data_IF_625631726215
#
_entry.id   IF_625631726215
#
_cell.length_a   1.000
_cell.length_b   1.000
_cell.length_c   1.000
_cell.angle_alpha   90.00
_cell.angle_beta   90.00
_cell.angle_gamma   90.00
#
_symmetry.space_group_name_H-M   'P 1'
#
loop_
_entity.id
_entity.type
_entity.pdbx_description
1 polymer ?
#
# COMPACT_ATOMS: atom_id res chain seq x y z
N UNK A 1 20.73 -3.78 -5.70
CA UNK A 1 20.08 -3.47 -6.77
C UNK A 1 18.59 -4.11 -6.57
N UNK A 2 17.64 -3.30 -5.95
CA UNK A 2 16.27 -3.10 -5.88
C UNK A 2 15.89 -1.83 -6.64
N UNK A 3 15.22 -2.24 -7.86
CA UNK A 3 14.37 -1.13 -8.46
C UNK A 3 13.19 -0.95 -7.94
N UNK A 4 13.22 -0.22 -7.00
CA UNK A 4 12.04 0.90 -6.37
C UNK A 4 11.09 1.59 -7.34
N UNK A 5 10.25 0.57 -8.35
CA UNK A 5 9.45 1.37 -8.92
C UNK A 5 8.02 2.33 -8.05
N UNK A 6 8.84 3.72 -8.41
CA UNK A 6 7.75 4.52 -7.78
C UNK A 6 6.40 5.03 -8.94
N UNK A 7 5.38 4.21 -8.99
CA UNK A 7 4.25 5.00 -9.62
C UNK A 7 4.09 6.59 -9.30
N UNK A 8 3.66 6.64 -10.43
CA UNK A 8 3.14 8.16 -10.01
C UNK A 8 1.89 8.34 -9.91
N UNK A 9 1.17 8.61 -9.39
CA UNK A 9 -0.59 9.24 -9.26
C UNK A 9 -1.02 9.82 -10.22
N UNK A 10 -0.62 9.57 -11.07
CA UNK A 10 -2.06 9.85 -12.71
C UNK A 10 -2.19 8.96 -13.57
N UNK A 11 -3.25 8.56 -14.01
CA UNK A 11 -3.47 7.57 -15.09
C UNK A 11 -3.79 6.07 -14.22
N UNK A 12 -4.75 5.87 -13.63
CA UNK A 12 -5.29 4.26 -13.54
C UNK A 12 -6.86 4.77 -13.78
N UNK A 13 -7.40 5.12 -14.07
CA UNK A 13 -8.87 4.68 -14.31
C UNK A 13 -9.43 3.31 -14.03
N UNK A 14 -9.74 2.88 -13.45
CA UNK A 14 -10.20 1.77 -13.52
C UNK A 14 -10.19 0.77 -11.53
N UNK A 15 -10.80 0.27 -11.04
CA UNK A 15 -10.52 -0.46 -9.61
C UNK A 15 -10.24 -1.36 -9.94
N UNK A 16 -9.89 -2.21 -8.57
CA UNK A 16 -8.92 -3.27 -8.28
C UNK A 16 -9.57 -4.54 -8.83
N UNK A 17 -10.92 -4.34 -9.47
CA UNK A 17 -11.21 -5.91 -10.39
C UNK A 17 -10.87 -5.06 -11.37
N UNK A 18 -10.86 -4.32 -12.35
CA UNK A 18 -9.99 -3.47 -13.67
C UNK A 18 -8.60 -4.06 -13.55
N UNK A 19 -8.04 -4.21 -12.20
CA UNK A 19 -6.64 -4.36 -12.45
C UNK A 19 -6.88 -6.15 -12.10
N UNK A 20 -7.20 -6.66 -11.31
CA UNK A 20 -7.80 -8.24 -11.36
C UNK A 20 -8.21 -8.69 -12.43
N UNK A 21 -8.55 -8.25 -13.55
CA UNK A 21 -8.92 -8.71 -15.00
C UNK A 21 -8.08 -8.58 -15.99
N UNK A 22 -7.97 -6.98 -16.28
CA UNK A 22 -6.65 -6.43 -17.10
C UNK A 22 -4.78 -7.58 -16.64
N UNK A 23 -4.74 -8.17 -15.26
CA UNK A 23 -3.49 -8.72 -14.93
C UNK A 23 -4.26 -10.36 -14.87
N UNK A 24 -5.00 -11.08 -15.57
CA UNK A 24 -4.83 -12.20 -15.89
C UNK A 24 -4.85 -12.33 -17.51
N UNK A 25 -5.22 -11.36 -18.43
CA UNK A 25 -5.11 -11.05 -19.85
C UNK A 25 -3.63 -11.09 -20.37
N UNK A 26 -2.91 -10.87 -18.96
CA UNK A 26 -1.41 -10.21 -19.60
C UNK A 26 -0.40 -11.89 -19.56
N UNK A 27 -1.09 -12.67 -18.28
CA UNK A 27 -0.54 -14.01 -17.89
C UNK A 27 -0.74 -14.91 -18.91
N UNK A 28 -2.10 -15.07 -19.43
CA UNK A 28 -2.36 -16.18 -20.90
C UNK A 28 -1.40 -15.83 -22.03
N UNK A 29 -0.65 -14.27 -22.35
CA UNK A 29 -0.13 -14.28 -23.49
C UNK A 29 1.43 -14.48 -23.38
N UNK A 30 1.80 -15.27 -21.72
CA UNK A 30 3.35 -15.54 -21.76
C UNK A 30 2.77 -16.80 -21.97
N UNK A 31 2.28 -17.97 -21.97
CA UNK A 31 2.08 -19.60 -21.86
C UNK A 31 1.53 -19.94 -23.16
N UNK A 32 1.29 -19.31 -24.27
CA UNK A 32 0.41 -19.85 -25.78
C UNK A 32 2.13 -20.23 -26.40
N UNK A 33 1.73 -22.03 -26.72
CA UNK A 33 2.94 -22.57 -27.08
C UNK A 33 3.04 -21.95 -28.33
N UNK A 34 4.18 -21.89 -29.51
CA UNK A 34 4.50 -21.59 -30.49
C UNK A 34 4.07 -22.60 -31.51
N UNK A 35 2.62 -22.39 -32.64
CA UNK A 35 2.50 -22.90 -33.21
C UNK A 35 3.77 -22.89 -34.92
N UNK A 36 3.74 -23.99 -35.37
CA UNK A 36 5.06 -23.85 -36.14
C UNK A 36 4.74 -23.15 -37.44
N UNK A 37 6.13 -22.60 -37.38
CA UNK A 37 6.41 -21.83 -38.44
C UNK A 37 7.01 -22.37 -39.91
N UNK A 38 6.12 -22.30 -40.91
CA UNK A 38 7.00 -22.13 -42.55
C UNK A 38 6.17 -21.29 -43.41
N UNK A 39 6.63 -21.24 -44.81
CA UNK A 39 7.88 -19.97 -44.60
C UNK A 39 7.49 -19.08 -45.57
N UNK A 40 9.08 -18.14 -45.81
CA UNK A 40 8.35 -16.90 -46.59
C UNK A 40 7.61 -16.53 -48.22
N UNK A 41 7.51 -15.58 -48.20
CA UNK A 41 6.90 -14.84 -49.72
C UNK A 41 7.28 -13.06 -49.64
N UNK A 42 8.17 -13.17 -50.47
CA UNK A 42 8.61 -11.60 -50.83
C UNK A 42 8.03 -10.64 -51.54
N UNK A 43 8.56 -9.06 -51.08
CA UNK A 43 8.17 -8.19 -51.96
C UNK A 43 7.29 -7.21 -51.64
N UNK A 44 7.41 -5.77 -51.68
CA UNK A 44 8.91 -5.05 -51.94
C UNK A 44 8.78 -3.42 -51.41
N UNK A 45 9.78 -2.82 -51.07
CA UNK A 45 9.99 -1.16 -51.69
C UNK A 45 8.83 -0.36 -51.44
N UNK A 46 9.48 0.89 -50.27
CA UNK A 46 9.66 2.22 -50.53
C UNK A 46 9.15 2.52 -51.58
N UNK A 47 9.09 4.28 -51.22
CA UNK A 47 10.06 5.16 -50.49
C UNK A 47 9.36 6.67 -49.62
N UNK A 48 10.36 7.24 -48.91
CA UNK A 48 9.68 8.57 -48.24
C UNK A 48 9.52 9.84 -48.95
N UNK A 49 8.99 11.08 -47.90
CA UNK A 49 9.46 12.02 -47.88
C UNK A 49 8.98 12.48 -46.98
N UNK A 50 10.00 13.70 -46.71
CA UNK A 50 10.49 14.68 -45.52
C UNK A 50 9.60 16.17 -45.73
N UNK A 51 9.89 16.80 -44.14
CA UNK A 51 9.83 17.97 -43.79
C UNK A 51 8.44 18.51 -43.34
N UNK A 52 8.38 19.78 -42.43
CA UNK A 52 8.86 20.52 -41.69
C UNK A 52 8.53 21.13 -41.01
N UNK A 53 8.92 21.86 -40.39
CA UNK A 53 8.64 22.34 -38.82
C UNK A 53 7.99 23.55 -39.20
N UNK A 54 7.14 24.18 -37.69
CA UNK A 54 6.95 25.28 -37.95
C UNK A 54 6.47 25.60 -36.57
N UNK A 55 6.77 26.64 -35.37
CA UNK A 55 7.14 27.38 -33.84
C UNK A 55 6.29 28.39 -33.88
N UNK A 56 5.91 28.75 -32.82
CA UNK A 56 5.45 30.02 -32.51
C UNK A 56 3.86 29.85 -32.44
N UNK A 57 3.42 30.88 -31.10
CA UNK A 57 3.25 31.59 -30.21
C UNK A 57 2.46 31.58 -28.97
N UNK A 58 3.33 31.95 -27.87
CA UNK A 58 2.42 33.03 -26.75
C UNK A 58 1.73 34.27 -26.95
N UNK A 59 0.81 35.09 -26.51
CA UNK A 59 0.65 35.19 -25.13
C UNK A 59 -1.04 35.70 -24.91
N UNK A 60 -1.22 36.21 -23.77
CA UNK A 60 -0.65 37.13 -22.58
C UNK A 60 -1.76 36.58 -21.44
N UNK A 61 -1.00 37.48 -20.53
CA UNK A 61 -2.04 37.39 -18.81
C UNK A 61 -3.06 38.51 -19.01
N UNK A 62 -4.11 38.33 -18.01
CA UNK A 62 -4.59 39.33 -17.03
C UNK A 62 -4.86 39.40 -15.73
N UNK A 63 -5.07 40.39 -15.12
CA UNK A 63 -5.06 41.23 -13.94
C UNK A 63 -6.17 40.53 -12.75
N UNK A 64 -6.03 40.48 -11.42
CA UNK A 64 -6.46 39.85 -10.24
C UNK A 64 -7.87 41.43 -10.12
N UNK A 65 -8.48 41.33 -8.91
CA UNK A 65 -8.21 42.49 -7.94
C UNK A 65 -8.55 41.67 -6.65
N UNK A 66 -7.85 42.54 -5.84
CA UNK A 66 -8.06 42.24 -4.32
C UNK A 66 -9.11 42.34 -3.10
N UNK A 67 -9.24 41.58 -2.25
CA UNK A 67 -9.92 41.64 -1.17
C UNK A 67 -9.57 41.12 -0.10
N UNK A 68 -8.91 42.40 0.84
CA UNK A 68 -8.73 42.40 1.83
C UNK A 68 -9.79 41.80 3.32
N UNK A 69 -9.43 40.93 4.20
CA UNK A 69 -10.30 40.12 5.22
C UNK A 69 -9.32 40.43 6.33
N UNK A 70 -10.22 41.38 6.93
CA UNK A 70 -9.67 41.54 8.98
C UNK A 70 -9.44 40.45 9.80
N UNK A 71 -8.66 40.40 10.93
CA UNK A 71 -8.28 40.27 11.83
C UNK A 71 -9.28 40.81 12.77
N UNK A 72 -10.42 40.20 13.69
CA UNK A 72 -10.53 40.79 14.69
C UNK A 72 -10.40 39.77 16.25
N UNK A 73 -9.57 39.91 16.73
CA UNK A 73 -9.21 40.06 18.18
C UNK A 73 -10.14 40.76 19.14
N UNK A 74 -10.69 40.03 19.95
CA UNK A 74 -11.50 40.21 20.94
C UNK A 74 -10.75 40.09 22.27
N UNK A 75 -10.24 40.58 23.27
CA UNK A 75 -10.31 40.18 24.73
C UNK A 75 -11.52 40.31 26.04
N UNK A 76 -11.33 39.36 26.79
CA UNK A 76 -11.98 40.06 28.38
C UNK A 76 -12.97 38.97 28.28
N UNK A 77 -12.81 38.39 29.24
CA UNK A 77 -12.94 38.32 31.03
C UNK A 77 -12.46 36.97 31.68
N UNK A 78 -11.87 37.65 32.99
CA UNK A 78 -11.72 37.69 34.28
C UNK A 78 -13.30 37.03 35.08
N UNK A 79 -12.97 36.51 35.86
CA UNK A 79 -12.35 36.60 36.89
C UNK A 79 -12.57 35.13 37.66
N UNK A 80 -11.97 34.56 38.59
CA UNK A 80 -11.67 34.28 40.19
C UNK A 80 -11.05 32.75 40.86
N UNK A 81 -10.05 32.62 41.22
CA UNK A 81 -9.58 32.92 42.27
C UNK A 81 -9.74 32.06 43.33
N UNK A 82 -8.84 30.86 44.07
CA UNK A 82 -8.42 30.96 45.08
C UNK A 82 -7.68 29.56 45.40
N UNK A 83 -6.48 29.58 45.78
CA UNK A 83 -5.43 28.61 46.99
C UNK A 83 -4.13 28.49 46.89
N UNK A 84 -3.17 29.05 47.03
CA UNK A 84 -2.35 29.11 48.00
C UNK A 84 -2.18 27.97 48.67
N UNK A 85 -1.08 27.41 49.43
CA UNK A 85 0.45 27.68 49.29
C UNK A 85 1.61 26.43 49.08
N UNK A 86 2.77 25.96 48.82
CA UNK A 86 3.76 27.03 49.63
C UNK A 86 4.93 26.46 48.73
N UNK A 87 5.56 28.25 48.24
CA UNK A 87 6.64 28.42 49.08
C UNK A 87 8.28 26.84 49.45
N UNK A 88 9.20 27.67 47.94
CA UNK A 88 10.42 26.98 47.77
C UNK A 88 11.32 27.39 47.24
N UNK A 89 11.88 28.49 47.59
CA UNK A 89 13.03 29.54 47.13
C UNK A 89 14.07 28.77 46.87
N UNK A 90 14.79 29.19 45.27
CA UNK A 90 15.84 28.63 45.15
C UNK A 90 16.51 29.60 43.72
N UNK A 91 17.99 30.36 43.34
CA UNK A 91 17.88 31.14 42.35
C UNK A 91 18.73 30.60 41.33
N UNK A 92 18.66 30.76 40.24
CA UNK A 92 19.67 30.73 39.31
C UNK A 92 20.45 30.10 38.76
N UNK A 93 20.57 29.81 37.24
CA UNK A 93 22.07 29.65 36.50
C UNK A 93 21.21 28.58 35.26
N UNK A 94 21.16 29.51 34.22
CA UNK A 94 21.37 28.82 32.93
C UNK A 94 22.70 28.29 32.71
N UNK A 95 22.40 26.60 32.04
CA UNK A 95 23.11 26.49 31.19
C UNK A 95 22.66 25.04 30.10
N UNK A 96 22.65 25.20 28.62
CA UNK A 96 21.86 24.35 28.01
C UNK A 96 23.14 22.76 28.20
N UNK A 97 22.21 21.41 27.39
CA UNK A 97 22.32 20.37 26.88
C UNK A 97 22.69 19.01 27.88
N UNK A 98 21.58 17.98 27.66
CA UNK A 98 22.20 17.13 27.48
C UNK A 98 20.70 16.57 26.69
N UNK A 99 20.98 15.73 25.59
CA UNK A 99 20.02 14.44 24.88
C UNK A 99 20.83 13.61 24.57
N UNK A 100 20.20 12.12 24.85
CA UNK A 100 21.29 11.27 25.48
C UNK A 100 22.06 10.55 23.86
N UNK A 101 22.74 9.62 23.92
CA UNK A 101 23.37 8.72 22.79
C UNK A 101 22.66 7.17 23.43
N UNK A 102 22.30 7.20 22.43
CA UNK A 102 21.51 5.74 21.50
C UNK A 102 23.03 5.02 22.01
N UNK A 103 24.01 4.50 22.67
CA UNK A 103 24.83 3.26 21.98
C UNK A 103 24.47 1.84 21.15
N UNK A 104 25.60 2.47 20.20
CA UNK A 104 25.35 1.29 18.63
C UNK A 104 26.73 1.36 18.07
N UNK A 105 27.69 1.26 18.94
CA UNK A 105 28.81 1.24 17.96
C UNK A 105 29.43 -0.24 17.27
N UNK A 106 29.33 0.00 15.94
CA UNK A 106 29.43 -1.03 15.14
C UNK A 106 31.33 -0.21 14.64
N UNK A 107 31.69 -0.71 15.42
CA UNK A 107 33.73 -0.12 14.89
C UNK A 107 33.71 -0.82 13.69
N UNK A 108 33.65 0.53 12.73
CA UNK A 108 34.10 0.13 11.45
C UNK A 108 35.53 0.26 11.22
N UNK A 109 36.04 -0.93 11.70
CA UNK A 109 37.66 -1.20 11.30
C UNK A 109 37.91 -1.63 9.82
N UNK A 110 38.67 -0.03 9.42
CA UNK A 110 38.74 -0.11 8.22
C UNK A 110 40.46 0.21 8.20
N UNK A 111 42.01 -0.79 7.79
CA UNK A 111 42.81 -0.03 7.61
C UNK A 111 43.68 0.74 6.81
N UNK A 112 43.88 2.14 7.50
CA UNK A 112 44.73 2.93 6.92
C UNK A 112 45.17 2.91 6.05
N UNK A 113 45.80 3.17 4.68
CA UNK A 113 47.22 2.95 4.43
C UNK A 113 48.08 4.20 4.95
N UNK A 114 49.35 3.96 4.95
CA UNK A 114 50.20 4.09 6.06
C UNK A 114 51.08 5.59 4.28
N UNK A 115 49.95 6.77 4.40
CA UNK A 115 50.79 7.66 3.40
C UNK A 115 51.73 8.74 3.97
N UNK A 116 53.03 7.50 3.42
CA UNK A 116 54.42 8.55 3.95
C UNK A 116 54.63 9.47 2.46
N UNK A 117 54.40 10.66 2.85
CA UNK A 117 54.37 11.57 1.39
C UNK A 117 54.33 12.88 1.74
N UNK A 118 54.76 14.09 2.38
CA UNK A 118 55.17 15.06 2.43
C UNK A 118 54.28 15.90 1.50
N UNK A 119 53.00 16.48 0.62
CA UNK A 119 52.40 17.10 -0.38
C UNK A 119 52.85 18.54 0.01
N UNK A 120 52.82 19.00 -1.09
CA UNK A 120 53.58 20.57 -0.69
C UNK A 120 52.30 21.44 -0.73
N UNK A 121 51.80 21.86 0.85
CA UNK A 121 50.76 22.94 1.17
C UNK A 121 50.56 24.19 0.19
N UNK A 122 49.71 24.07 -0.22
CA UNK A 122 49.06 25.01 -1.17
C UNK A 122 48.47 26.30 -0.17
N UNK A 123 48.82 27.62 -0.29
CA UNK A 123 48.30 28.72 0.04
C UNK A 123 47.21 29.32 0.71
N UNK A 124 46.45 27.96 0.08
CA UNK A 124 45.13 28.08 0.42
C UNK A 124 44.18 27.29 1.45
N UNK A 125 45.39 27.18 2.23
CA UNK A 125 45.20 26.25 3.52
C UNK A 125 44.64 26.62 5.22
N UNK A 126 43.31 26.36 5.03
CA UNK A 126 42.61 26.96 6.57
C UNK A 126 43.33 26.60 8.07
N UNK A 127 43.43 27.37 9.09
CA UNK A 127 43.43 26.52 9.98
C UNK A 127 42.05 26.37 10.74
N UNK A 128 42.06 25.41 11.84
CA UNK A 128 41.22 24.79 12.33
C UNK A 128 39.62 26.35 13.10
N UNK A 129 40.47 27.30 13.69
CA UNK A 129 39.78 28.65 14.10
C UNK A 129 39.10 29.31 12.52
N UNK A 130 39.80 29.45 11.46
CA UNK A 130 39.23 30.00 10.04
C UNK A 130 38.19 29.25 9.88
N UNK A 131 38.72 27.92 10.11
CA UNK A 131 37.33 26.81 9.17
C UNK A 131 36.19 26.99 10.23
N UNK A 132 36.16 27.18 11.40
CA UNK A 132 35.23 27.47 12.19
C UNK A 132 34.82 28.51 12.15
N UNK A 133 35.33 29.50 11.99
CA UNK A 133 34.96 30.78 11.58
C UNK A 133 33.79 31.22 10.13
N UNK A 134 34.26 30.35 9.22
CA UNK A 134 34.25 30.44 7.60
C UNK A 134 32.07 29.53 7.74
N UNK A 135 32.73 28.22 8.33
CA UNK A 135 31.64 27.60 8.08
C UNK A 135 30.49 28.05 9.23
N UNK A 136 31.05 28.41 10.45
CA UNK A 136 30.29 28.41 11.21
C UNK A 136 29.92 27.44 12.51
N UNK A 137 30.85 25.75 11.79
CA UNK A 137 30.91 24.95 12.93
C UNK A 137 31.92 25.01 13.95
N UNK A 138 31.30 25.02 15.45
CA UNK A 138 32.80 24.88 15.99
C UNK A 138 33.53 24.35 16.01
N UNK A 139 34.70 24.64 16.96
CA UNK A 139 36.19 23.98 16.35
C UNK A 139 35.90 22.59 17.09
N UNK A 140 35.36 22.21 17.92
CA UNK A 140 35.36 20.97 18.91
C UNK A 140 34.21 20.10 17.35
N UNK A 141 33.58 20.47 17.04
CA UNK A 141 32.73 19.75 16.37
C UNK A 141 33.79 19.43 15.04
N UNK A 142 34.46 20.25 14.05
CA UNK A 142 35.58 20.25 13.59
C UNK A 142 36.49 18.86 13.58
N UNK A 143 37.12 18.96 15.19
CA UNK A 143 38.03 18.20 15.75
C UNK A 143 36.91 16.65 15.31
N UNK A 144 35.97 16.93 16.17
CA UNK A 144 35.25 15.22 16.28
C UNK A 144 34.87 14.84 14.41
N UNK A 145 34.69 15.63 13.63
CA UNK A 145 34.79 15.07 12.12
C UNK A 145 35.85 14.54 11.26
N UNK A 146 36.47 15.26 11.61
CA UNK A 146 38.35 14.77 11.67
C UNK A 146 38.46 13.60 12.04
N UNK A 147 38.73 13.43 13.50
CA UNK A 147 38.42 12.42 14.23
C UNK A 147 38.10 10.80 13.73
N UNK A 148 36.45 11.49 13.14
CA UNK A 148 35.33 10.25 12.13
C UNK A 148 35.96 10.14 11.09
N UNK A 149 36.72 10.90 10.42
CA UNK A 149 37.07 10.89 8.76
C UNK A 149 36.23 11.89 8.06
N UNK A 150 35.29 12.05 8.43
CA UNK A 150 34.17 12.67 7.57
C UNK A 150 34.97 14.24 6.90
N UNK A 151 36.02 14.81 7.33
CA UNK A 151 37.18 15.63 6.82
C UNK A 151 38.24 15.10 7.35
N UNK A 152 39.38 15.42 5.90
CA UNK A 152 40.80 15.20 5.77
C UNK A 152 41.57 16.61 6.50
N UNK A 153 42.83 16.16 7.39
CA UNK A 153 43.53 17.15 7.98
C UNK A 153 44.92 16.67 7.52
N UNK A 154 45.44 17.59 6.83
CA UNK A 154 46.96 17.78 6.71
C UNK A 154 48.07 18.14 7.74
N UNK A 155 48.75 17.59 8.39
CA UNK A 155 49.85 18.64 9.30
C UNK A 155 50.30 19.51 9.11
N UNK A 156 50.99 20.73 9.46
CA UNK A 156 51.51 21.55 8.73
C UNK A 156 53.10 21.37 9.56
N UNK A 157 54.11 21.86 9.37
CA UNK A 157 55.74 21.97 9.62
C UNK A 157 56.06 22.17 11.46
N UNK A 158 54.74 23.07 12.11
CA UNK A 158 54.44 23.34 13.14
C UNK A 158 53.35 22.25 13.69
N UNK A 159 53.35 21.13 13.11
CA UNK A 159 52.53 20.32 13.94
C UNK A 159 50.85 20.40 14.16
N UNK A 160 50.60 21.58 13.64
CA UNK A 160 49.27 22.16 13.49
C UNK A 160 48.55 21.59 12.50
N UNK A 161 47.15 20.91 12.55
CA UNK A 161 45.95 20.39 11.53
C UNK A 161 45.69 22.05 10.78
N UNK A 162 46.05 21.70 9.50
CA UNK A 162 45.06 22.40 8.01
C UNK A 162 44.37 21.36 7.49
N UNK A 163 43.49 22.49 6.74
CA UNK A 163 42.56 22.23 6.47
C UNK A 163 42.02 22.44 4.55
N UNK A 164 41.98 21.84 3.46
CA UNK A 164 41.55 22.60 2.40
C UNK A 164 40.58 23.36 2.47
N UNK A 165 40.45 23.78 1.02
CA UNK A 165 39.08 24.17 0.62
C UNK A 165 38.04 23.29 0.11
N UNK A 166 37.94 22.21 -0.03
CA UNK A 166 37.23 20.69 -0.29
C UNK A 166 36.73 20.50 1.41
N UNK A 167 37.65 20.97 2.60
CA UNK A 167 36.67 20.73 3.94
C UNK A 167 35.38 21.88 3.64
N UNK A 168 35.84 23.27 3.49
CA UNK A 168 34.91 24.16 3.54
C UNK A 168 33.81 23.35 2.97
N UNK A 169 33.75 23.11 1.77
CA UNK A 169 32.54 22.69 1.03
C UNK A 169 31.79 21.06 1.89
N UNK A 170 32.65 20.30 1.96
CA UNK A 170 32.40 19.23 2.98
C UNK A 170 31.09 19.44 4.49
N UNK A 171 32.29 20.43 5.07
CA UNK A 171 31.76 21.02 6.58
C UNK A 171 30.28 21.63 6.24
N UNK A 172 30.32 22.44 4.76
CA UNK A 172 28.77 23.17 4.55
C UNK A 172 27.93 22.31 4.35
N UNK A 173 28.20 20.90 3.51
CA UNK A 173 27.42 20.53 3.17
C UNK A 173 26.88 19.58 4.47
N UNK A 174 27.48 18.95 5.53
CA UNK A 174 27.05 18.16 6.59
C UNK A 174 25.98 19.23 7.36
N UNK A 175 26.94 20.27 7.30
CA UNK A 175 25.64 21.26 8.05
C UNK A 175 24.51 21.59 7.27
N UNK A 176 24.27 21.66 6.15
CA UNK A 176 22.91 22.08 5.45
C UNK A 176 22.23 20.24 5.45
N UNK A 177 22.94 19.50 5.72
CA UNK A 177 21.79 17.80 5.33
C UNK A 177 21.39 17.51 7.20
N UNK A 178 22.91 17.78 8.37
CA UNK A 178 21.90 17.87 9.80
C UNK A 178 20.90 19.05 9.84
N UNK A 179 21.09 19.86 9.39
CA UNK A 179 20.07 21.12 9.24
C UNK A 179 18.47 20.36 8.80
N UNK A 180 18.60 19.42 8.42
CA UNK A 180 17.40 18.84 7.54
C UNK A 180 17.10 17.19 8.35
N UNK A 181 17.91 16.96 9.54
CA UNK A 181 17.77 15.76 10.43
C UNK A 181 18.06 14.71 10.02
N UNK A 182 19.52 14.55 8.94
CA UNK A 182 20.13 13.68 8.69
C UNK A 182 20.71 12.99 9.46
N UNK A 183 20.99 11.92 9.62
CA UNK A 183 22.03 11.56 10.81
C UNK A 183 23.45 11.38 9.94
N UNK A 184 24.63 11.37 10.85
CA UNK A 184 26.01 12.06 10.67
C UNK A 184 26.69 9.77 9.58
N UNK A 185 25.74 9.51 9.54
CA UNK A 185 25.91 8.21 8.92
C UNK A 185 26.22 7.83 7.86
N UNK A 186 24.30 8.67 7.39
CA UNK A 186 24.22 8.74 5.91
C UNK A 186 24.76 9.24 5.47
N UNK A 187 25.00 10.31 5.76
CA UNK A 187 26.07 12.18 5.98
C UNK A 187 27.19 11.42 5.18
N UNK A 188 27.79 10.55 5.80
CA UNK A 188 29.32 9.87 5.61
C UNK A 188 29.35 9.54 4.53
N UNK A 189 28.37 8.23 4.05
CA UNK A 189 28.17 7.35 2.79
C UNK A 189 27.89 8.38 1.36
N UNK A 190 27.46 9.59 1.56
CA UNK A 190 27.59 10.95 0.77
C UNK A 190 28.48 10.97 0.36
N UNK A 191 29.68 11.22 1.66
CA UNK A 191 30.97 12.27 1.11
C UNK A 191 32.09 10.66 0.98
N UNK A 192 31.40 9.86 0.99
CA UNK A 192 32.70 8.97 0.38
C UNK A 192 32.04 8.44 -1.26
N UNK A 193 31.27 9.06 -1.69
CA UNK A 193 30.11 8.59 -3.12
C UNK A 193 29.44 7.62 -3.03
N UNK A 194 29.40 6.84 -2.21
CA UNK A 194 28.64 5.75 -1.94
C UNK A 194 27.11 5.52 -2.11
N UNK A 195 26.51 6.97 -2.32
CA UNK A 195 24.83 7.03 -1.51
C UNK A 195 24.79 8.75 -2.75
N UNK A 196 23.86 8.98 -3.02
CA UNK A 196 23.74 10.39 -3.47
C UNK A 196 22.71 11.30 -2.39
N UNK A 197 22.80 12.44 -2.12
CA UNK A 197 22.04 13.29 -1.51
C UNK A 197 20.15 12.85 -1.59
N UNK A 198 19.78 12.37 -2.56
CA UNK A 198 18.61 12.22 -3.12
C UNK A 198 18.12 10.88 -2.53
N UNK A 199 19.17 9.83 -2.47
CA UNK A 199 18.45 8.60 -1.59
C UNK A 199 18.71 8.65 -0.20
N UNK A 200 19.37 9.55 0.16
CA UNK A 200 19.69 9.26 1.77
C UNK A 200 18.64 10.00 2.71
N UNK A 201 17.76 10.98 1.74
CA UNK A 201 16.92 12.42 1.53
C UNK A 201 15.34 11.36 1.36
N UNK A 202 15.80 10.43 0.23
CA UNK A 202 14.17 9.89 0.23
C UNK A 202 14.23 8.67 1.81
N UNK A 203 15.18 8.18 2.08
CA UNK A 203 15.29 7.06 2.73
C UNK A 203 14.92 7.68 3.96
N UNK A 204 15.18 8.75 4.56
CA UNK A 204 15.11 9.40 5.95
C UNK A 204 13.76 9.76 5.88
N UNK A 205 13.32 10.71 4.57
CA UNK A 205 11.52 10.42 5.00
C UNK A 205 10.66 9.76 4.48
N UNK A 206 11.17 8.13 4.40
CA UNK A 206 10.78 6.76 4.39
C UNK A 206 10.05 6.70 5.22
N UNK A 207 11.12 6.88 6.32
CA UNK A 207 11.41 6.42 7.96
C UNK A 207 10.95 7.47 8.97
N UNK A 208 10.48 8.96 8.47
CA UNK A 208 9.42 9.75 9.35
C UNK A 208 8.38 9.34 8.78
N UNK A 209 7.61 9.05 7.40
CA UNK A 209 6.61 8.55 7.22
C UNK A 209 5.82 7.55 7.68
N UNK A 210 6.78 6.70 7.71
CA UNK A 210 6.58 5.26 8.95
C UNK A 210 6.19 5.74 10.67
N UNK A 211 6.92 6.75 10.54
CA UNK A 211 6.56 7.00 12.65
C UNK A 211 5.75 7.84 12.10
N UNK A 212 5.34 8.65 11.41
CA UNK A 212 4.18 10.14 11.28
C UNK A 212 2.38 8.96 11.32
N UNK A 213 2.80 7.85 10.31
CA UNK A 213 1.48 6.90 10.56
C UNK A 213 1.29 5.65 11.57
N UNK A 214 2.22 5.58 12.39
CA UNK A 214 2.13 5.30 13.88
C UNK A 214 1.57 6.10 14.89
N UNK A 215 2.00 7.27 14.97
CA UNK A 215 1.50 8.60 15.57
C UNK A 215 0.15 8.29 15.55
N UNK A 216 -0.40 8.66 13.74
CA UNK A 216 -1.65 9.08 13.35
C UNK A 216 -2.33 7.81 13.88
N UNK A 217 -2.19 6.79 13.79
CA UNK A 217 -2.84 5.37 14.83
C UNK A 217 -3.22 5.56 15.89
N UNK A 218 -2.32 6.07 16.80
CA UNK A 218 -2.80 6.18 18.09
C UNK A 218 -3.33 7.35 18.47
N UNK A 219 -3.22 8.42 17.95
CA UNK A 219 -3.98 9.64 17.61
C UNK A 219 -5.30 9.35 17.57
N UNK A 220 -5.59 8.58 16.33
CA UNK A 220 -7.22 8.24 15.64
C UNK A 220 -7.54 7.06 17.17
N UNK A 221 -6.51 6.43 17.56
CA UNK A 221 -7.37 5.11 18.70
C UNK A 221 -7.84 6.15 19.92
N UNK A 222 -6.87 6.59 19.98
CA UNK A 222 -7.00 7.65 21.85
C UNK A 222 -8.16 8.84 21.80
N UNK A 223 -8.45 9.18 20.27
CA UNK A 223 -10.07 9.95 19.95
C UNK A 223 -10.99 8.94 20.02
N UNK A 224 -10.75 7.69 19.12
CA UNK A 224 -12.09 7.03 19.18
C UNK A 224 -12.42 6.18 20.62
N UNK A 225 -11.42 6.43 21.61
CA UNK A 225 -11.92 6.06 23.21
C UNK A 225 -12.14 7.06 23.72
N UNK A 226 -11.91 8.79 23.60
CA UNK A 226 -12.71 9.38 23.82
C UNK A 226 -13.78 9.85 23.53
N UNK A 227 -14.14 9.54 22.40
CA UNK A 227 -15.89 9.92 21.68
C UNK A 227 -16.83 8.68 21.83
N UNK A 228 -15.92 7.59 22.51
CA UNK A 228 -16.69 6.41 22.88
C UNK A 228 -18.11 7.17 24.25
N UNK A 229 -19.20 6.93 23.99
CA UNK A 229 -20.07 6.75 25.46
C UNK A 229 -19.31 6.58 26.68
N UNK A 230 -19.56 6.80 28.15
CA UNK A 230 -19.44 5.77 29.18
C UNK A 230 -19.66 4.71 29.35
N UNK A 231 -20.33 4.56 28.81
CA UNK A 231 -20.57 2.93 29.15
C UNK A 231 -19.98 1.90 27.83
N UNK A 232 -19.49 2.50 26.72
CA UNK A 232 -18.54 1.55 25.64
C UNK A 232 -17.82 1.80 25.97
N UNK A 233 -16.45 2.65 26.54
CA UNK A 233 -15.53 2.95 26.48
C UNK A 233 -14.77 1.89 27.30
N UNK A 234 -15.26 1.10 28.36
CA UNK A 234 -14.51 -0.36 28.45
C UNK A 234 -14.17 -0.90 27.28
N UNK A 235 -15.14 -1.58 26.68
CA UNK A 235 -14.97 -2.38 25.30
C UNK A 235 -14.31 -1.64 24.33
N UNK A 236 -14.52 -0.31 23.99
CA UNK A 236 -13.76 0.46 23.05
C UNK A 236 -11.89 0.32 23.73
N UNK A 237 -12.06 0.20 24.98
CA UNK A 237 -10.32 0.47 25.31
C UNK A 237 -9.61 -1.10 25.01
N UNK A 238 -10.69 -2.22 25.50
CA UNK A 238 -10.12 -3.54 25.24
C UNK A 238 -10.25 -3.77 23.74
N UNK A 239 -10.99 -3.76 22.37
CA UNK A 239 -10.98 -3.85 21.56
C UNK A 239 -10.01 -3.08 20.84
N UNK A 240 -8.93 -2.13 21.19
CA UNK A 240 -8.29 -1.13 20.64
C UNK A 240 -6.75 -1.16 20.81
N UNK A 241 -6.86 -2.06 22.36
CA UNK A 241 -5.81 -1.99 23.49
C UNK A 241 -5.03 -3.85 22.47
N UNK A 242 -5.73 -4.71 21.77
CA UNK A 242 -5.47 -5.68 20.82
C UNK A 242 -4.89 -5.34 19.61
N UNK A 243 -4.67 -4.08 19.16
CA UNK A 243 -4.31 -3.71 18.12
C UNK A 243 -2.78 -2.57 18.18
N UNK A 244 -2.13 -2.60 18.37
CA UNK A 244 -0.94 -1.66 18.56
C UNK A 244 -0.65 -0.68 17.41
N UNK A 245 -0.88 -1.30 15.92
CA UNK A 245 -0.33 -0.55 14.49
C UNK A 245 -1.26 -0.61 13.42
N UNK A 246 -1.41 0.11 12.73
CA UNK A 246 -2.18 -0.91 11.14
C UNK A 246 -1.30 -1.72 10.71
N UNK A 247 -0.20 -1.40 10.75
CA UNK A 247 0.92 -2.51 9.91
C UNK A 247 0.37 -4.24 11.13
N UNK A 248 0.69 -3.68 11.54
CA UNK A 248 0.33 -5.08 12.48
C UNK A 248 -0.97 -5.96 12.41
N UNK A 249 -1.95 -5.02 12.66
CA UNK A 249 -3.03 -5.38 12.33
C UNK A 249 -3.45 -5.88 11.02
N UNK A 250 -3.22 -5.01 9.65
CA UNK A 250 -2.58 -5.74 8.37
C UNK A 250 -2.50 -7.31 8.58
N UNK A 251 -1.04 -7.45 8.90
CA UNK A 251 -0.36 -8.24 8.78
C UNK A 251 -1.20 -9.57 9.09
N UNK A 252 -1.43 -9.23 10.41
CA UNK A 252 -2.74 -10.42 11.15
C UNK A 252 -3.92 -10.72 10.08
N UNK A 253 -4.82 -9.95 9.50
CA UNK A 253 -5.36 -10.31 8.30
C UNK A 253 -4.69 -10.82 7.07
N UNK A 254 -3.62 -10.36 6.71
CA UNK A 254 -2.88 -11.48 5.81
C UNK A 254 -2.42 -12.46 6.15
N UNK A 255 -2.19 -12.70 7.22
CA UNK A 255 -1.77 -14.45 7.97
C UNK A 255 -2.97 -14.93 8.36
N UNK A 256 -3.82 -14.40 8.45
CA UNK A 256 -5.63 -15.39 8.73
C UNK A 256 -6.10 -16.04 6.95
N UNK A 257 -5.48 -15.22 6.05
CA UNK A 257 -5.58 -15.25 4.29
C UNK A 257 -5.04 -16.44 4.13
N UNK A 258 -3.70 -16.50 4.51
CA UNK A 258 -2.31 -17.21 4.36
C UNK A 258 -2.74 -18.90 4.91
N UNK A 259 -3.43 -18.38 6.29
CA UNK A 259 -3.95 -19.70 7.16
C UNK A 259 -4.75 -20.31 6.15
N UNK A 260 -5.89 -19.48 5.98
CA UNK A 260 -7.08 -20.17 5.26
C UNK A 260 -6.77 -20.75 3.92
N UNK A 261 -6.22 -20.20 3.11
CA UNK A 261 -5.94 -20.65 1.62
C UNK A 261 -5.31 -21.68 2.04
N UNK A 262 -5.56 -23.04 2.06
CA UNK A 262 -4.80 -24.02 2.04
C UNK A 262 -4.31 -24.89 0.55
N UNK A 263 -5.43 -24.77 -0.07
CA UNK A 263 -5.23 -24.72 -1.53
C UNK A 263 -4.05 -24.22 -2.34
N UNK A 264 -3.21 -25.31 -2.84
CA UNK A 264 -1.65 -24.75 -3.61
C UNK A 264 -2.16 -23.67 -4.35
N UNK A 265 -2.53 -22.47 -4.68
CA UNK A 265 -2.73 -21.52 -4.61
C UNK A 265 -1.39 -20.73 -5.21
N UNK A 266 -0.78 -19.91 -6.94
CA UNK A 266 0.44 -19.25 -7.26
C UNK A 266 0.72 -17.90 -6.48
N UNK A 267 1.85 -17.76 -5.83
CA UNK A 267 2.49 -16.48 -4.89
C UNK A 267 1.58 -15.25 -5.99
N UNK A 268 1.91 -15.08 -6.70
CA UNK A 268 1.07 -14.15 -7.13
C UNK A 268 -0.41 -13.93 -7.64
N UNK A 269 -0.92 -14.90 -7.24
CA UNK A 269 -2.80 -15.17 -7.46
C UNK A 269 -2.83 -14.58 -5.89
N UNK A 270 -1.78 -15.26 -4.70
CA UNK A 270 -2.20 -14.83 -3.48
C UNK A 270 -2.28 -13.46 -2.97
N UNK A 271 -0.94 -12.92 -3.91
CA UNK A 271 -0.76 -11.74 -3.81
C UNK A 271 -2.07 -10.26 -4.05
N UNK A 272 -2.07 -10.92 -5.25
CA UNK A 272 -3.26 -10.13 -5.84
C UNK A 272 -4.83 -10.29 -5.15
N UNK A 273 -5.26 -11.24 -4.75
CA UNK A 273 -6.19 -11.78 -3.45
C UNK A 273 -6.36 -11.12 -2.42
N UNK A 274 -4.88 -11.11 -1.82
CA UNK A 274 -4.85 -10.37 -0.69
C UNK A 274 -4.87 -8.72 -1.03
N UNK A 275 -4.49 -8.11 -1.85
CA UNK A 275 -4.54 -6.76 -2.46
C UNK A 275 -6.35 -6.05 -2.28
N UNK A 276 -6.92 -7.25 -2.76
CA UNK A 276 -8.46 -7.01 -2.66
C UNK A 276 -8.95 -7.20 -1.25
N UNK A 277 -8.73 -8.93 -0.69
CA UNK A 277 -8.90 -8.82 0.82
C UNK A 277 -8.64 -8.05 1.89
N UNK A 278 -7.43 -7.27 1.95
CA UNK A 278 -6.93 -6.70 2.62
C UNK A 278 -6.81 -5.45 2.40
N UNK A 279 -7.62 -4.24 3.14
CA UNK A 279 -6.79 -2.74 2.75
C UNK A 279 -5.58 -2.42 3.35
N UNK A 280 -5.29 -1.80 2.66
CA UNK A 280 -3.75 -1.21 3.29
C UNK A 280 -4.32 -0.08 4.67
N UNK A 281 -3.26 0.06 5.70
CA UNK A 281 -3.97 1.41 6.73
C UNK A 281 -3.30 2.71 6.25
N UNK A 282 -4.67 3.44 5.91
CA UNK A 282 -4.32 4.60 5.93
C UNK A 282 -3.30 5.60 6.42
N UNK A 283 -2.24 6.36 6.13
CA UNK A 283 -1.26 7.04 6.66
C UNK A 283 -1.59 8.30 7.76
N UNK A 284 -2.99 8.36 7.71
CA UNK A 284 -3.86 9.13 8.46
C UNK A 284 -5.08 8.64 8.70
N UNK A 285 -5.72 7.68 9.45
CA UNK A 285 -6.73 7.05 9.66
C UNK A 285 -6.86 7.74 10.73
N UNK A 286 -8.85 7.57 10.65
CA UNK A 286 -10.07 8.30 11.36
C UNK A 286 -10.25 7.37 12.59
N UNK A 287 -10.99 7.67 13.39
CA UNK A 287 -11.21 7.33 14.28
C UNK A 287 -12.26 5.96 14.48
N UNK A 288 -13.38 5.89 13.22
CA UNK A 288 -13.95 4.84 13.03
C UNK A 288 -13.10 3.73 11.66
N UNK A 289 -12.13 4.26 11.35
CA UNK A 289 -11.28 3.31 10.85
C UNK A 289 -10.56 2.49 11.63
N UNK A 290 -9.92 3.28 12.58
CA UNK A 290 -8.99 2.36 13.77
C UNK A 290 -10.05 0.87 14.30
N UNK A 291 -10.94 1.81 14.83
CA UNK A 291 -11.84 0.58 15.20
C UNK A 291 -12.41 -0.40 14.22
N UNK A 292 -12.71 -0.04 13.16
CA UNK A 292 -13.12 -1.10 12.12
C UNK A 292 -11.78 -1.97 11.98
N UNK A 293 -10.47 -1.76 11.71
CA UNK A 293 -9.67 -2.58 11.52
C UNK A 293 -9.84 -3.39 13.09
N UNK A 294 -9.39 -2.54 14.08
CA UNK A 294 -9.41 -3.91 15.43
C UNK A 294 -10.67 -4.74 15.51
N UNK A 295 -12.00 -4.49 15.02
CA UNK A 295 -12.90 -5.20 14.47
C UNK A 295 -12.16 -6.46 14.02
N UNK A 296 -11.96 -6.23 12.64
CA UNK A 296 -11.28 -7.10 11.96
C UNK A 296 -10.41 -8.16 12.14
N UNK A 297 -9.31 -7.53 13.02
CA UNK A 297 -8.77 -8.00 13.93
C UNK A 297 -9.36 -9.31 14.93
N UNK A 298 -10.06 -8.84 15.66
CA UNK A 298 -11.13 -9.41 16.78
C UNK A 298 -11.90 -10.50 15.87
N UNK A 299 -12.48 -10.64 14.50
CA UNK A 299 -13.09 -11.48 13.72
C UNK A 299 -12.34 -12.58 13.44
N UNK A 300 -11.38 -12.50 12.70
CA UNK A 300 -9.83 -13.34 12.22
C UNK A 300 -8.94 -13.81 13.04
N UNK A 301 -9.13 -13.78 14.19
CA UNK A 301 -8.43 -14.24 15.99
C UNK A 301 -9.23 -15.15 15.80
N UNK A 302 -10.88 -15.60 15.77
CA UNK A 302 -11.37 -16.23 16.26
C UNK A 302 -11.41 -17.53 15.77
N UNK A 303 -11.14 -18.54 16.26
CA UNK A 303 -10.40 -20.10 16.01
C UNK A 303 -11.26 -20.73 15.40
N UNK A 304 -12.59 -20.60 15.70
CA UNK A 304 -13.58 -21.50 15.46
C UNK A 304 -14.04 -20.94 14.03
N UNK A 305 -14.09 -19.54 13.25
CA UNK A 305 -14.20 -19.50 12.20
C UNK A 305 -13.08 -19.55 11.28
N UNK A 306 -11.59 -19.53 11.92
CA UNK A 306 -10.65 -20.24 11.08
C UNK A 306 -10.42 -21.49 10.39
N UNK A 307 -10.83 -22.21 11.42
CA UNK A 307 -11.01 -24.00 11.45
C UNK A 307 -12.70 -23.83 10.61
N UNK A 308 -13.33 -23.52 10.77
CA UNK A 308 -14.44 -23.49 9.42
C UNK A 308 -13.89 -23.77 8.04
N UNK A 309 -13.43 -22.36 7.56
CA UNK A 309 -13.02 -21.88 6.72
C UNK A 309 -11.77 -22.83 6.26
N UNK A 310 -10.68 -23.09 6.78
CA UNK A 310 -9.82 -24.11 6.77
C UNK A 310 -10.17 -25.81 6.36
N UNK A 311 -11.17 -26.23 6.93
CA UNK A 311 -11.84 -27.26 6.80
C UNK A 311 -12.20 -27.62 5.65
N UNK A 312 -13.02 -26.21 5.13
CA UNK A 312 -13.76 -26.40 3.94
C UNK A 312 -12.56 -26.28 3.20
N UNK A 313 -11.64 -25.11 2.83
CA UNK A 313 -10.54 -25.23 2.01
C UNK A 313 -9.77 -26.38 1.60
N UNK A 314 -9.51 -27.43 2.96
CA UNK A 314 -8.97 -28.49 2.87
C UNK A 314 -9.75 -29.71 2.08
N UNK A 315 -11.20 -29.46 2.17
CA UNK A 315 -12.23 -30.58 1.40
C UNK A 315 -12.02 -30.06 -0.28
N UNK A 316 -12.28 -28.69 -0.57
CA UNK A 316 -11.65 -28.36 -1.74
C UNK A 316 -10.53 -28.36 -2.35
N UNK A 317 -9.08 -29.62 -1.97
CA UNK A 317 -7.97 -29.42 -2.45
C UNK A 317 -8.31 -30.75 -3.11
N UNK A 318 -9.30 -31.72 -2.71
CA UNK A 318 -9.67 -32.91 -3.34
C UNK A 318 -10.28 -32.64 -4.54
N UNK A 319 -11.01 -32.07 -4.52
CA UNK A 319 -12.38 -31.88 -5.93
C UNK A 319 -11.65 -31.38 -6.79
N UNK A 320 -10.91 -29.79 -6.34
CA UNK A 320 -10.46 -29.08 -7.06
C UNK A 320 -9.58 -29.27 -7.52
N UNK A 321 -9.36 -29.44 -9.24
CA UNK A 321 -8.36 -29.64 -10.44
C UNK A 321 -7.39 -28.68 -9.99
N UNK A 322 -7.72 -27.54 -10.37
CA UNK A 322 -6.91 -26.20 -10.91
C UNK A 322 -7.46 -25.05 -9.62
N UNK A 323 -6.99 -24.36 -8.07
CA UNK A 323 -7.62 -23.36 -7.38
C UNK A 323 -7.11 -21.88 -8.66
N UNK A 324 -6.22 -21.73 -9.09
CA UNK A 324 -5.73 -20.90 -9.93
C UNK A 324 -6.95 -20.58 -10.92
N UNK A 325 -7.05 -21.37 -11.62
CA UNK A 325 -8.74 -21.14 -12.47
C UNK A 325 -9.64 -21.53 -11.81
N UNK A 326 -9.95 -21.72 -10.62
CA UNK A 326 -11.29 -21.33 -9.84
C UNK A 326 -11.06 -19.89 -9.64
N UNK A 327 -10.68 -19.52 -9.21
CA UNK A 327 -10.30 -18.19 -8.70
C UNK A 327 -10.51 -16.71 -9.80
N UNK A 328 -10.00 -17.10 -10.74
CA UNK A 328 -10.14 -16.34 -11.87
C UNK A 328 -11.28 -16.60 -12.34
N UNK A 329 -11.90 -17.70 -12.51
CA UNK A 329 -13.04 -17.29 -12.78
C UNK A 329 -14.38 -17.06 -11.99
N UNK A 330 -14.12 -16.99 -10.49
CA UNK A 330 -14.43 -16.70 -9.35
C UNK A 330 -14.53 -14.62 -9.35
N UNK A 331 -13.22 -15.07 -10.16
CA UNK A 331 -12.88 -13.08 -10.06
C UNK A 331 -13.79 -12.28 -11.23
N UNK A 332 -13.52 -13.26 -12.23
CA UNK A 332 -14.71 -12.50 -13.39
C UNK A 332 -16.14 -12.71 -13.46
N UNK A 333 -16.86 -13.72 -12.41
CA UNK A 333 -18.01 -13.68 -12.31
C UNK A 333 -18.42 -12.38 -11.00
N UNK A 334 -17.13 -12.69 -10.03
CA UNK A 334 -17.76 -11.08 -8.92
C UNK A 334 -17.21 -9.54 -9.97
N UNK A 335 -16.38 -9.68 -11.13
CA UNK A 335 -16.47 -8.50 -11.34
C UNK A 335 -17.61 -8.15 -12.07
N UNK A 336 -18.31 -8.83 -13.22
CA UNK A 336 -20.19 -8.76 -13.37
C UNK A 336 -20.74 -8.28 -12.58
N UNK A 337 -20.52 -8.79 -11.48
CA UNK A 337 -21.60 -8.49 -10.19
C UNK A 337 -21.54 -6.87 -9.54
N UNK A 338 -19.99 -6.23 -9.40
CA UNK A 338 -19.71 -5.10 -9.21
C UNK A 338 -20.61 -3.52 -9.34
N UNK A 339 -21.02 -3.83 -10.94
CA UNK A 339 -22.10 -2.77 -10.58
C UNK A 339 -23.41 -2.62 -10.00
N UNK A 340 -23.61 -4.48 -10.08
CA UNK A 340 -25.32 -4.76 -9.56
C UNK A 340 -24.52 -4.81 -7.79
N UNK A 341 -23.86 -4.56 -7.18
CA UNK A 341 -23.67 -3.73 -5.68
C UNK A 341 -23.57 -2.76 -5.99
N UNK A 342 -23.01 -1.70 -6.68
CA UNK A 342 -23.08 -0.67 -6.59
C UNK A 342 -24.69 0.03 -7.25
N UNK A 343 -25.04 -0.46 -7.72
CA UNK A 343 -26.82 0.12 -8.11
C UNK A 343 -27.51 -0.20 -6.70
N UNK A 344 -26.81 -1.13 -5.33
CA UNK A 344 -28.31 -1.99 -4.91
C UNK A 344 -28.91 -2.99 -5.44
N UNK A 345 -28.70 -3.74 -6.16
CA UNK A 345 -29.64 -4.50 -6.60
C UNK A 345 -29.74 -5.86 -6.24
N UNK A 346 -30.62 -6.35 -5.99
CA UNK A 346 -30.42 -7.78 -4.97
C UNK A 346 -30.12 -8.78 -5.75
N UNK A 347 -29.67 -9.63 -4.75
CA UNK A 347 -29.41 -11.28 -5.51
C UNK A 347 -29.96 -11.63 -6.07
N UNK A 348 -30.17 -12.10 -7.41
CA UNK A 348 -31.31 -12.87 -8.46
C UNK A 348 -30.36 -13.65 -9.30
N UNK A 349 -31.00 -14.90 -10.02
CA UNK A 349 -30.36 -15.81 -10.83
C UNK A 349 -30.18 -14.94 -12.10
N UNK A 350 -29.51 -14.91 -12.93
CA UNK A 350 -28.51 -14.54 -14.06
C UNK A 350 -27.62 -14.51 -14.44
N UNK A 351 -27.14 -14.26 -15.76
CA UNK A 351 -25.76 -14.60 -15.95
C UNK A 351 -24.28 -14.48 -15.45
N UNK A 352 -24.29 -13.56 -14.63
CA UNK A 352 -23.39 -13.24 -13.57
C UNK A 352 -23.50 -14.67 -12.62
N UNK A 353 -24.81 -15.25 -11.85
CA UNK A 353 -24.52 -16.29 -11.07
C UNK A 353 -23.98 -17.53 -12.33
N UNK A 354 -24.84 -17.55 -13.53
CA UNK A 354 -24.52 -18.53 -14.53
C UNK A 354 -22.56 -19.25 -14.87
N UNK A 355 -22.30 -17.41 -14.69
CA UNK A 355 -20.68 -17.78 -14.95
C UNK A 355 -19.59 -17.67 -13.81
N UNK A 356 -20.54 -17.68 -12.02
CA UNK A 356 -20.33 -18.46 -11.14
C UNK A 356 -20.03 -19.79 -10.99
N UNK A 357 -21.48 -20.56 -11.41
CA UNK A 357 -21.06 -22.02 -11.16
C UNK A 357 -20.53 -22.62 -12.08
N UNK A 358 -20.46 -22.29 -13.32
CA UNK A 358 -19.72 -22.75 -14.35
C UNK A 358 -18.58 -22.22 -14.43
N UNK A 359 -18.05 -21.74 -13.42
CA UNK A 359 -16.25 -21.65 -13.20
C UNK A 359 -16.22 -22.95 -12.06
N UNK A 360 -16.88 -23.09 -11.06
CA UNK A 360 -17.05 -24.00 -9.92
C UNK A 360 -16.97 -25.62 -11.05
N UNK A 361 -17.90 -25.71 -11.97
CA UNK A 361 -18.28 -26.92 -12.55
C UNK A 361 -17.21 -27.31 -13.62
N UNK A 362 -16.81 -26.26 -14.36
CA UNK A 362 -15.35 -26.26 -14.87
C UNK A 362 -14.16 -27.29 -14.39
N UNK A 363 -13.89 -26.49 -13.19
CA UNK A 363 -12.67 -27.10 -12.14
C UNK A 363 -13.45 -28.80 -11.07
N UNK A 364 -14.55 -28.73 -10.98
CA UNK A 364 -14.92 -30.20 -10.58
C UNK A 364 -15.23 -31.37 -11.75
N UNK A 365 -14.94 -30.73 -12.85
CA UNK A 365 -15.51 -31.65 -14.47
C UNK A 365 -17.14 -32.18 -13.92
N UNK A 366 -17.99 -31.32 -13.64
CA UNK A 366 -18.91 -31.27 -13.39
C UNK A 366 -19.82 -30.75 -14.32
N UNK A 367 -21.49 -30.64 -14.45
CA UNK A 367 -21.83 -29.96 -15.52
C UNK A 367 -22.94 -29.22 -14.58
N UNK A 368 -23.55 -28.18 -14.96
CA UNK A 368 -24.50 -27.62 -14.13
C UNK A 368 -25.66 -28.04 -14.06
N UNK A 369 -26.33 -28.40 -13.18
CA UNK A 369 -27.11 -29.46 -12.81
C UNK A 369 -28.20 -29.11 -11.05
N UNK A 370 -29.50 -29.30 -11.17
CA UNK A 370 -29.66 -28.84 -9.60
C UNK A 370 -29.07 -29.56 -8.50
N UNK A 371 -28.77 -30.96 -8.62
CA UNK A 371 -27.82 -31.43 -7.63
C UNK A 371 -26.66 -30.98 -7.81
N UNK A 372 -25.97 -30.33 -8.46
CA UNK A 372 -24.30 -30.09 -8.43
C UNK A 372 -24.74 -28.44 -7.77
N UNK A 373 -25.37 -27.41 -7.93
CA UNK A 373 -25.96 -26.73 -7.34
C UNK A 373 -26.09 -26.47 -5.98
N UNK A 374 -26.73 -27.12 -5.60
CA UNK A 374 -26.93 -28.11 -4.25
C UNK A 374 -25.45 -28.57 -3.57
N UNK A 375 -24.95 -29.29 -4.03
CA UNK A 375 -23.63 -29.40 -3.45
C UNK A 375 -22.67 -28.45 -3.49
N UNK A 376 -22.63 -27.22 -4.50
CA UNK A 376 -22.04 -26.30 -4.49
C UNK A 376 -22.71 -25.07 -3.40
N UNK A 377 -23.77 -25.05 -2.92
CA UNK A 377 -24.51 -24.62 -2.36
C UNK A 377 -23.63 -24.67 -1.10
N UNK A 378 -23.67 -26.46 -0.56
CA UNK A 378 -23.15 -26.48 0.72
C UNK A 378 -21.57 -26.43 1.06
N UNK A 379 -20.91 -26.62 -0.18
CA UNK A 379 -19.66 -26.16 -0.46
C UNK A 379 -19.02 -24.35 -0.20
N UNK A 380 -20.14 -23.81 -0.45
CA UNK A 380 -19.43 -22.26 -0.29
C UNK A 380 -20.06 -21.85 0.92
N UNK A 381 -21.15 -22.55 1.52
CA UNK A 381 -21.65 -22.35 3.05
C UNK A 381 -21.43 -21.49 3.91
N UNK A 382 -19.83 -21.92 4.11
CA UNK A 382 -18.94 -21.38 5.57
C UNK A 382 -18.49 -20.07 4.78
N UNK A 383 -18.60 -19.39 3.64
CA UNK A 383 -18.43 -18.06 2.90
C UNK A 383 -19.34 -17.35 3.36
N UNK A 384 -20.65 -17.76 3.88
CA UNK A 384 -21.94 -16.93 3.96
C UNK A 384 -21.88 -16.40 5.46
N UNK A 385 -20.88 -17.03 6.46
CA UNK A 385 -21.14 -17.05 7.72
C UNK A 385 -20.97 -15.17 8.20
N UNK A 386 -22.23 -15.22 8.86
CA UNK A 386 -22.07 -13.78 9.38
C UNK A 386 -21.25 -13.14 10.02
N UNK A 387 -19.85 -13.78 10.08
CA UNK A 387 -18.80 -13.03 10.73
C UNK A 387 -17.87 -12.41 9.69
N UNK A 388 -17.65 -13.71 8.15
CA UNK A 388 -17.69 -13.04 7.30
C UNK A 388 -18.42 -12.03 6.30
N UNK A 389 -19.70 -12.06 6.41
CA UNK A 389 -20.14 -10.30 6.20
C UNK A 389 -19.70 -9.47 6.83
N UNK A 390 -19.87 -9.72 8.22
CA UNK A 390 -19.56 -8.27 8.72
C UNK A 390 -17.80 -8.04 8.68
N UNK A 391 -16.81 -9.14 8.54
CA UNK A 391 -15.56 -8.56 7.64
C UNK A 391 -15.76 -7.91 5.68
N UNK A 392 -16.38 -8.42 4.84
CA UNK A 392 -16.41 -7.92 4.19
C UNK A 392 -16.98 -6.09 4.06
N UNK A 393 -17.90 -6.03 4.92
CA UNK A 393 -18.22 -4.90 4.96
C UNK A 393 -17.31 -4.04 5.88
N UNK A 394 -16.70 -4.43 6.81
CA UNK A 394 -15.57 -3.60 7.39
C UNK A 394 -14.69 -3.19 6.57
N UNK A 395 -13.88 -4.15 5.42
CA UNK A 395 -13.29 -4.23 4.54
C UNK A 395 -13.44 -2.85 3.37
N UNK A 396 -15.26 -2.84 2.99
CA UNK A 396 -15.49 -1.61 2.42
C UNK A 396 -15.93 -0.48 3.15
N UNK A 397 -16.23 -0.04 4.38
CA UNK A 397 -15.91 0.98 5.45
C UNK A 397 -14.59 1.18 5.73
N UNK A 398 -13.60 0.58 5.72
CA UNK A 398 -12.11 1.04 5.77
C UNK A 398 -11.70 1.24 4.61
N UNK A 399 -11.82 0.42 3.26
CA UNK A 399 -11.23 1.35 1.95
C UNK A 399 -12.12 2.48 1.60
N UNK A 400 -13.28 2.04 1.82
CA UNK A 400 -14.19 3.40 1.20
C UNK A 400 -14.64 2.95 0.29
N UNK A 401 -14.47 1.21 -0.71
CA UNK A 401 -14.91 0.86 -1.63
C UNK A 401 -16.12 -0.04 -1.46
N UNK A 402 -17.44 0.28 -1.61
CA UNK A 402 -18.50 0.00 -1.23
C UNK A 402 -18.72 -1.95 -1.63
N UNK A 403 -18.69 -1.75 -2.83
CA UNK A 403 -18.30 -3.65 -3.33
C UNK A 403 -16.95 -3.89 -3.44
N UNK A 404 -16.85 -4.42 -2.76
CA UNK A 404 -16.12 -5.26 -2.53
C UNK A 404 -15.63 -6.66 -3.00
N UNK A 405 -14.72 -7.23 -2.55
CA UNK A 405 -14.66 -8.89 -3.44
C UNK A 405 -15.45 -9.62 -2.62
N UNK A 406 -15.49 -9.79 -1.78
CA UNK A 406 -16.50 -10.37 -0.54
C UNK A 406 -17.61 -10.14 -0.76
N UNK A 407 -18.29 -8.76 -1.14
CA UNK A 407 -19.50 -8.25 -0.78
C UNK A 407 -19.93 -8.65 -2.77
N UNK A 408 -19.14 -8.74 -3.51
CA UNK A 408 -19.92 -9.30 -4.62
C UNK A 408 -20.01 -10.74 -4.88
N UNK A 409 -18.98 -11.69 -4.38
CA UNK A 409 -18.91 -12.74 -3.79
C UNK A 409 -20.15 -13.32 -3.05
N UNK A 410 -20.30 -12.95 -2.01
CA UNK A 410 -21.46 -13.37 -1.09
C UNK A 410 -22.78 -13.02 -1.97
N UNK A 411 -22.95 -12.01 -3.01
CA UNK A 411 -24.10 -11.74 -3.78
C UNK A 411 -24.43 -12.68 -4.85
N UNK A 412 -23.37 -13.36 -5.31
CA UNK A 412 -23.47 -14.43 -6.22
C UNK A 412 -23.63 -16.29 -5.32
N UNK A 413 -23.44 -16.33 -4.09
CA UNK A 413 -23.66 -17.02 -3.22
C UNK A 413 -25.31 -17.02 -2.68
N UNK A 414 -25.69 -15.98 -2.16
CA UNK A 414 -27.15 -15.76 -2.16
C UNK A 414 -28.21 -16.17 -3.21
N UNK A 415 -27.48 -15.73 -4.55
CA UNK A 415 -28.13 -15.86 -5.63
C UNK A 415 -28.18 -17.09 -6.22
N UNK A 416 -27.41 -17.91 -6.01
CA UNK A 416 -27.20 -19.51 -5.58
C UNK A 416 -28.46 -19.97 -4.93
N UNK A 417 -28.23 -19.60 -3.89
CA UNK A 417 -29.45 -20.17 -2.64
C UNK A 417 -31.12 -19.53 -3.22
N UNK A 418 -30.76 -18.70 -3.44
CA UNK A 418 -32.49 -18.17 -4.07
C UNK A 418 -32.95 -18.72 -5.38
N UNK A 419 -31.83 -19.45 -6.54
CA UNK A 419 -32.18 -20.39 -7.38
C UNK A 419 -32.56 -21.81 -7.04
N UNK A 420 -32.41 -22.07 -5.33
CA UNK A 420 -32.45 -23.46 -5.30
C UNK A 420 -33.84 -23.36 -4.57
N UNK A 421 -34.18 -22.38 -3.91
CA UNK A 421 -35.34 -21.92 -3.36
C UNK A 421 -37.02 -21.98 -4.20
N UNK A 422 -36.67 -21.71 -5.43
CA UNK A 422 -37.11 -21.16 -6.51
C UNK A 422 -37.50 -22.46 -7.23
N UNK A 423 -36.45 -23.43 -7.27
CA UNK A 423 -36.70 -24.65 -7.91
C UNK A 423 -37.71 -25.74 -6.96
N UNK A 424 -37.61 -25.40 -5.53
CA UNK A 424 -38.39 -26.36 -4.48
C UNK A 424 -39.67 -25.77 -4.27
N UNK A 425 -40.33 -24.39 -4.41
CA UNK A 425 -41.16 -23.92 -4.74
C UNK A 425 -42.16 -23.77 -6.25
N UNK A 426 -41.81 -24.93 -7.19
CA UNK A 426 -42.38 -24.98 -8.25
C UNK A 426 -43.52 -26.08 -7.58
N UNK A 427 -44.70 -26.38 -8.04
CA UNK A 427 -45.16 -26.69 -7.45
C UNK A 427 -45.08 -28.56 -8.69
N UNK A 428 -45.42 -29.61 -7.97
CA UNK A 428 -45.45 -30.93 -8.42
C UNK A 428 -46.51 -31.51 -9.47
N UNK A 429 -46.09 -31.04 -10.48
CA UNK A 429 -47.31 -30.96 -11.65
C UNK A 429 -47.62 -30.31 -12.47
N UNK A 430 -46.79 -29.98 -13.72
CA UNK A 430 -46.90 -29.73 -15.08
C UNK A 430 -46.57 -30.49 -16.05
N UNK A 431 -47.19 -30.88 -17.34
CA UNK A 431 -46.61 -31.82 -17.88
C UNK A 431 -45.62 -31.43 -18.57
N UNK A 432 -44.61 -32.47 -18.67
CA UNK A 432 -43.18 -32.48 -19.55
C UNK A 432 -43.41 -32.28 -21.11
N UNK A 433 -43.97 -30.86 -21.49
CA UNK A 433 -44.73 -30.33 -22.68
C UNK A 433 -43.57 -29.26 -23.27
N UNK A 434 -42.83 -30.35 -24.35
CA UNK A 434 -41.65 -29.91 -25.67
C UNK A 434 -40.49 -29.14 -25.23
N UNK A 435 -39.83 -30.10 -26.01
CA UNK A 435 -38.82 -29.25 -26.78
C UNK A 435 -38.50 -28.06 -27.11
N UNK A 436 -38.37 -27.21 -26.76
CA UNK A 436 -38.14 -25.87 -26.70
C UNK A 436 -36.37 -25.76 -27.58
N UNK A 437 -36.02 -25.73 -28.57
CA UNK A 437 -34.91 -25.52 -29.30
C UNK A 437 -34.34 -23.84 -29.06
N UNK A 438 -33.35 -23.86 -28.63
CA UNK A 438 -32.66 -22.60 -28.66
C UNK A 438 -32.65 -21.92 -30.05
N UNK A 439 -32.73 -20.48 -29.88
CA UNK A 439 -33.03 -20.38 -31.64
C UNK A 439 -31.14 -19.99 -31.60
N UNK A 440 -30.92 -20.21 -33.16
CA UNK A 440 -29.77 -20.46 -33.39
C UNK A 440 -29.16 -18.90 -33.54
N UNK A 441 -27.78 -18.37 -33.00
CA UNK A 441 -27.23 -17.39 -32.97
C UNK A 441 -27.43 -16.39 -34.55
N UNK A 442 -27.63 -15.08 -34.44
CA UNK A 442 -27.40 -14.97 -36.32
C UNK A 442 -25.77 -15.05 -36.65
N UNK A 443 -25.65 -15.43 -37.51
CA UNK A 443 -24.12 -15.58 -38.34
C UNK A 443 -24.21 -14.30 -38.81
N UNK A 444 -22.15 -14.01 -38.82
CA UNK A 444 -22.16 -12.64 -39.03
C UNK A 444 -22.49 -12.56 -41.16
N UNK A 445 -22.90 -11.38 -41.22
CA UNK A 445 -22.98 -10.78 -42.33
C UNK A 445 -21.46 -10.73 -43.20
N UNK A 446 -21.15 -11.43 -43.94
CA UNK A 446 -20.45 -10.92 -45.13
C UNK A 446 -20.49 -9.69 -45.74
N UNK A 447 -19.56 -8.76 -46.41
CA UNK A 447 -20.02 -7.75 -46.71
C UNK A 447 -20.13 -8.21 -48.54
N UNK A 448 -21.49 -8.05 -49.37
CA UNK A 448 -21.62 -8.29 -50.64
C UNK A 448 -20.53 -7.04 -51.62
N UNK A 449 -19.97 -7.88 -52.37
CA UNK A 449 -19.29 -6.99 -53.15
C UNK A 449 -20.05 -6.93 -54.63
N UNK A 450 -20.22 -5.12 -55.39
CA UNK A 450 -20.99 -5.53 -56.29
C UNK A 450 -21.19 -3.91 -56.41
N UNK A 451 -21.40 -3.04 -57.24
CA UNK A 451 -20.59 -3.19 -58.67
C UNK A 451 -19.71 -1.73 -59.13
#
# INVERSE_FOLDING_TARGET
MIRVYTLTPTQVEGGPFIRFSRFGRRLRGVHAPAAPRRPQGVLGAAPAAKRRRDAAAAPPAARGPTGSVRVRTAAGCRESARSRRECGRERGGGSGRAFPANGGTDVIERSSPRWEGQVPLRDDTFGIGDLARLTGVPVRTIRFYCDEGIIESVRSTGNHRRFDSTAVERLGLVRRLRGLGLGLSAIALVLAGERTVGEIVAAERAALDLRLADLSWRRAALRAVEEAGPAERADRLELLAAVEDGVTARDALVDFWRRTMVAPVSPEMFRSFVTMAVPEPPPDPTPPQVVAYAELVGLVTDRSLTRGLRARSHANTVVIGDEDELMWGVGEACALVEPLVLAGEAPREGPELDRFVAAHATVRRSGDTPAFRRELLANVEPDRDPRMRRYWRLVGEVSGEPATLGATHLWLTDSLERSLEHLVSAPPGGPIGGSRALPPWPAAARPTSGR
#
